data_IF_367291837016
#
_entry.id   IF_367291837016
#
_cell.length_a   1.000
_cell.length_b   1.000
_cell.length_c   1.000
_cell.angle_alpha   90.00
_cell.angle_beta   90.00
_cell.angle_gamma   90.00
#
_symmetry.space_group_name_H-M   'P 1'
#
loop_
_entity.id
_entity.type
_entity.pdbx_description
1 polymer ?
#
# COMPACT_ATOMS: atom_id res chain seq x y z
N UNK A 1 -2.61 15.91 -3.90
CA UNK A 1 -2.71 15.08 -3.45
C UNK A 1 -3.30 13.89 -2.88
N UNK A 2 -4.60 14.32 -2.80
CA UNK A 2 -5.59 13.34 -2.76
C UNK A 2 -6.10 12.29 -3.82
N UNK A 3 -6.05 13.06 -5.51
CA UNK A 3 -6.11 12.41 -6.28
C UNK A 3 -4.81 11.69 -6.62
N UNK A 4 -3.81 12.07 -6.32
CA UNK A 4 -2.32 10.71 -6.65
C UNK A 4 -2.55 9.65 -5.55
N UNK A 5 -3.29 10.08 -3.90
CA UNK A 5 -3.25 9.33 -3.04
C UNK A 5 -4.69 7.78 -3.42
N UNK A 6 -5.52 8.74 -4.39
CA UNK A 6 -6.84 7.86 -5.07
C UNK A 6 -6.35 6.55 -6.26
N UNK A 7 -5.23 6.77 -6.71
CA UNK A 7 -4.96 5.92 -7.59
C UNK A 7 -3.97 5.14 -7.02
N UNK A 8 -2.97 5.21 -5.81
CA UNK A 8 -2.46 4.26 -4.98
C UNK A 8 -3.38 3.49 -4.82
N UNK A 9 -4.27 3.96 -4.06
CA UNK A 9 -5.28 3.30 -2.67
C UNK A 9 -6.52 2.30 -4.24
N UNK A 10 -6.93 2.90 -5.14
CA UNK A 10 -7.20 1.71 -6.26
C UNK A 10 -6.35 0.80 -6.29
N UNK A 11 -5.29 0.99 -6.77
CA UNK A 11 -4.32 -0.37 -6.95
C UNK A 11 -3.71 -1.34 -5.95
N UNK A 12 -3.75 -0.89 -4.74
CA UNK A 12 -3.25 -1.45 -3.25
C UNK A 12 -4.59 -2.45 -3.41
N UNK A 13 -5.74 -2.30 -3.08
CA UNK A 13 -6.88 -3.24 -3.50
C UNK A 13 -6.89 -4.32 -4.42
N UNK A 14 -6.90 -3.60 -5.53
CA UNK A 14 -6.63 -4.34 -6.98
C UNK A 14 -5.41 -5.21 -7.02
N UNK A 15 -4.09 -5.21 -6.28
CA UNK A 15 -2.66 -5.84 -6.13
C UNK A 15 -3.12 -6.57 -4.71
N UNK A 16 -4.32 -6.30 -4.00
CA UNK A 16 -4.31 -7.04 -2.77
C UNK A 16 -5.21 -8.19 -3.05
N UNK A 17 -6.39 -7.75 -4.01
CA UNK A 17 -7.20 -9.19 -4.77
C UNK A 17 -6.32 -9.73 -5.29
N UNK A 18 -5.92 -9.42 -6.10
CA UNK A 18 -5.01 -10.31 -7.01
C UNK A 18 -3.52 -11.46 -5.79
N UNK A 19 -3.56 -11.00 -5.52
CA UNK A 19 -2.56 -11.73 -4.14
C UNK A 19 -3.55 -12.67 -3.32
N UNK A 20 -4.69 -12.44 -3.82
CA UNK A 20 -5.65 -13.47 -2.64
C UNK A 20 -5.45 -14.90 -3.78
N UNK A 21 -4.75 -14.90 -4.95
CA UNK A 21 -4.86 -16.27 -5.34
C UNK A 21 -3.70 -16.86 -5.30
N UNK A 22 -2.92 -16.69 -3.60
CA UNK A 22 -2.26 -17.51 -3.61
C UNK A 22 -2.61 -18.59 -2.38
N UNK A 23 -4.50 -18.54 -1.97
CA UNK A 23 -5.01 -19.26 -1.62
C UNK A 23 -5.72 -20.59 -2.64
N UNK A 24 -5.76 -19.94 -4.01
CA UNK A 24 -6.33 -21.20 -4.71
C UNK A 24 -4.61 -22.14 -5.13
N UNK A 25 -3.51 -21.78 -5.06
CA UNK A 25 -2.75 -22.96 -5.33
C UNK A 25 -1.51 -21.90 -6.41
N UNK A 26 -0.82 -23.25 -6.52
CA UNK A 26 0.71 -22.00 -7.53
C UNK A 26 -0.25 -21.74 -8.81
N UNK A 27 -0.56 -22.44 -9.87
CA UNK A 27 -1.33 -22.52 -11.00
C UNK A 27 -1.92 -21.46 -11.30
N UNK A 28 -2.62 -21.56 -10.25
CA UNK A 28 -3.58 -19.94 -10.17
C UNK A 28 -3.15 -18.56 -10.02
N UNK A 29 -1.94 -18.79 -9.10
CA UNK A 29 -1.18 -17.49 -9.20
C UNK A 29 -0.11 -16.92 -9.98
N UNK A 30 0.60 -18.10 -10.42
CA UNK A 30 1.47 -17.83 -11.85
C UNK A 30 0.63 -17.45 -12.64
N UNK A 31 -0.56 -18.05 -13.29
CA UNK A 31 -1.02 -17.67 -14.29
C UNK A 31 -2.34 -16.01 -14.12
N UNK A 32 -2.14 -15.91 -13.02
CA UNK A 32 -2.44 -14.59 -13.02
C UNK A 32 -1.42 -13.37 -12.94
N UNK A 33 -0.44 -13.81 -12.44
CA UNK A 33 0.62 -13.22 -12.87
C UNK A 33 1.29 -12.98 -14.29
N UNK A 34 1.55 -14.18 -15.05
CA UNK A 34 1.77 -14.07 -16.08
C UNK A 34 0.71 -13.44 -16.92
N UNK A 35 -0.65 -13.29 -16.70
CA UNK A 35 -1.58 -12.65 -17.74
C UNK A 35 -1.19 -11.13 -17.64
N UNK A 36 -0.95 -10.76 -16.57
CA UNK A 36 -0.17 -9.02 -16.17
C UNK A 36 0.67 -8.87 -16.93
N UNK A 37 1.54 -9.42 -17.24
CA UNK A 37 3.10 -9.61 -17.41
C UNK A 37 3.42 -9.21 -18.79
N UNK A 38 2.39 -10.90 -19.09
CA UNK A 38 2.11 -10.90 -21.10
C UNK A 38 1.18 -9.81 -21.81
N UNK A 39 0.71 -8.55 -20.91
CA UNK A 39 0.40 -7.84 -21.34
C UNK A 39 0.98 -6.35 -20.90
N UNK A 40 2.08 -6.15 -22.11
CA UNK A 40 2.97 -5.28 -22.10
C UNK A 40 2.19 -3.84 -21.96
N UNK A 41 1.21 -3.50 -22.67
CA UNK A 41 0.69 -2.06 -22.58
C UNK A 41 0.00 -2.23 -20.99
N UNK A 42 -0.73 -3.16 -20.09
CA UNK A 42 -1.67 -2.70 -19.07
C UNK A 42 -0.24 -2.60 -18.07
N UNK A 43 0.64 -3.64 -18.19
CA UNK A 43 2.21 -3.28 -17.39
C UNK A 43 2.57 -1.95 -17.49
N UNK A 44 3.12 -1.39 -18.21
CA UNK A 44 3.57 -0.57 -18.29
C UNK A 44 3.09 0.99 -18.32
N UNK A 45 1.90 0.47 -18.79
CA UNK A 45 0.76 1.88 -18.26
C UNK A 45 0.48 2.35 -16.82
N UNK A 46 0.11 1.09 -15.89
CA UNK A 46 -0.22 1.44 -14.34
C UNK A 46 1.19 1.36 -14.14
N UNK A 47 2.72 1.16 -14.68
CA UNK A 47 3.71 1.50 -13.81
C UNK A 47 4.48 2.76 -13.75
N UNK A 48 3.93 3.42 -15.28
CA UNK A 48 4.42 4.69 -15.40
C UNK A 48 3.18 5.60 -14.58
N UNK A 49 1.91 5.23 -14.92
CA UNK A 49 1.31 6.04 -14.33
C UNK A 49 1.14 5.81 -12.20
N UNK A 50 1.71 4.57 -11.79
CA UNK A 50 1.90 4.65 -10.17
C UNK A 50 3.13 5.56 -10.01
N UNK A 51 4.17 5.34 -10.54
CA UNK A 51 5.50 6.20 -10.27
C UNK A 51 5.13 8.00 -10.23
N UNK A 52 4.27 7.84 -11.50
CA UNK A 52 3.72 9.67 -11.37
C UNK A 52 3.13 9.99 -10.33
N UNK A 53 1.83 9.28 -9.89
CA UNK A 53 1.43 9.28 -8.77
C UNK A 53 1.91 9.10 -7.53
N UNK A 54 3.20 8.71 -6.80
CA UNK A 54 3.72 8.56 -6.31
C UNK A 54 4.55 10.03 -6.09
N UNK A 55 5.19 10.07 -7.27
CA UNK A 55 6.13 11.23 -6.84
C UNK A 55 5.29 12.69 -6.76
N UNK A 56 4.01 12.77 -7.14
CA UNK A 56 3.36 13.21 -6.80
C UNK A 56 2.44 13.66 -5.66
N UNK A 57 2.02 12.64 -5.01
CA UNK A 57 2.16 12.08 -3.40
C UNK A 57 3.00 12.65 -2.47
N UNK A 58 4.18 12.20 -2.77
CA UNK A 58 5.37 12.44 -1.72
C UNK A 58 5.76 13.87 -1.85
N UNK A 59 5.75 14.65 -3.29
CA UNK A 59 6.29 16.24 -3.09
C UNK A 59 5.04 16.91 -2.85
N UNK A 60 4.02 16.70 -3.10
CA UNK A 60 3.16 17.59 -1.92
C UNK A 60 2.97 17.28 -0.75
N UNK A 61 3.49 15.88 -0.07
CA UNK A 61 3.30 15.32 1.11
C UNK A 61 4.55 16.14 1.35
N UNK A 62 5.46 16.11 1.56
CA UNK A 62 6.85 16.85 1.48
C UNK A 62 6.53 18.19 1.63
N UNK A 63 5.97 18.65 0.70
CA UNK A 63 5.67 20.29 0.52
C UNK A 63 4.90 20.79 1.62
N UNK A 64 3.93 20.00 2.47
CA UNK A 64 2.64 20.31 3.16
C UNK A 64 3.20 20.24 4.47
N UNK A 65 4.61 19.25 4.61
CA UNK A 65 5.31 18.88 6.24
C UNK A 65 5.94 19.77 5.89
N UNK A 66 6.56 20.87 5.06
CA UNK A 66 7.45 21.90 5.41
C UNK A 66 6.70 22.95 5.84
N UNK A 67 5.79 23.32 5.04
CA UNK A 67 4.70 24.68 5.60
C UNK A 67 4.13 24.05 6.83
N UNK A 68 3.56 23.16 7.20
CA UNK A 68 3.60 22.83 8.54
C UNK A 68 4.55 22.86 9.67
N UNK A 69 5.49 22.31 9.33
CA UNK A 69 6.89 22.89 10.32
C UNK A 69 7.21 24.70 9.99
N UNK A 70 7.18 25.32 9.67
CA UNK A 70 7.41 26.72 9.58
C UNK A 70 6.17 27.59 10.00
N UNK A 71 4.96 27.12 9.93
CA UNK A 71 3.57 27.26 10.07
C UNK A 71 3.47 27.48 11.96
N UNK A 72 4.53 26.78 12.36
CA UNK A 72 4.33 26.55 14.03
C UNK A 72 4.60 27.73 14.95
N UNK A 73 4.00 28.24 15.46
CA UNK A 73 3.50 29.32 16.11
C UNK A 73 4.45 29.21 17.09
N UNK A 74 5.19 30.92 16.82
CA UNK A 74 6.20 31.08 18.07
C UNK A 74 5.91 30.80 19.49
N UNK A 75 6.93 29.90 20.10
CA UNK A 75 7.08 29.93 21.78
C UNK A 75 6.04 30.61 22.68
N UNK A 76 5.49 31.97 21.71
CA UNK A 76 4.31 32.97 22.93
C UNK A 76 3.46 32.99 22.20
N UNK A 77 2.54 32.39 21.18
CA UNK A 77 1.53 32.66 20.35
C UNK A 77 0.26 31.45 21.19
N UNK A 78 -0.78 32.62 21.78
CA UNK A 78 -1.77 31.70 22.51
C UNK A 78 -2.38 30.55 21.70
N UNK A 79 -2.63 29.53 22.10
CA UNK A 79 -3.44 28.54 21.07
C UNK A 79 -4.85 28.74 20.87
N UNK A 80 -4.97 29.42 19.79
CA UNK A 80 -6.25 28.93 19.49
C UNK A 80 -7.48 28.47 20.44
N UNK A 81 -8.50 29.05 21.31
CA UNK A 81 -9.21 28.22 21.90
C UNK A 81 -10.25 27.72 20.75
N UNK A 82 -10.55 26.44 20.99
CA UNK A 82 -11.19 25.59 19.81
C UNK A 82 -10.24 25.01 18.46
N UNK A 83 -9.16 24.63 18.56
CA UNK A 83 -8.04 24.42 17.47
C UNK A 83 -8.30 22.72 17.86
N UNK A 84 -9.21 22.07 16.75
CA UNK A 84 -8.74 20.64 16.81
C UNK A 84 -7.75 20.11 16.67
N UNK A 85 -7.45 19.30 17.64
CA UNK A 85 -6.58 18.48 17.86
C UNK A 85 -6.18 17.63 16.73
N UNK A 86 -4.56 17.40 15.81
CA UNK A 86 -4.40 16.64 14.55
C UNK A 86 -4.51 14.83 15.23
N UNK A 87 -5.08 13.93 14.39
CA UNK A 87 -5.19 12.70 14.99
C UNK A 87 -3.55 11.90 15.11
N UNK A 88 -3.72 10.95 15.63
CA UNK A 88 -2.18 10.48 16.27
C UNK A 88 -2.10 9.87 14.64
N UNK A 89 -2.31 9.64 13.60
CA UNK A 89 -2.29 9.37 12.00
C UNK A 89 -1.68 10.37 11.52
N UNK A 90 -2.70 11.33 11.91
CA UNK A 90 -2.39 12.45 11.06
C UNK A 90 -0.73 13.21 11.84
N UNK A 91 -0.67 13.28 12.99
CA UNK A 91 1.25 13.64 13.44
C UNK A 91 2.02 13.02 13.17
N UNK A 92 1.95 11.28 12.89
CA UNK A 92 2.90 10.55 12.18
C UNK A 92 3.16 10.22 10.41
N UNK A 93 2.22 10.80 9.86
CA UNK A 93 1.80 10.67 8.64
C UNK A 93 3.16 10.63 7.37
N UNK A 94 4.16 11.49 7.95
CA UNK A 94 5.37 11.42 7.33
C UNK A 94 6.17 10.56 7.41
N UNK A 95 6.32 10.19 8.93
CA UNK A 95 7.15 8.95 9.31
C UNK A 95 6.89 7.27 8.55
N UNK A 96 5.38 7.44 8.78
CA UNK A 96 4.55 6.21 8.12
C UNK A 96 5.12 6.06 6.66
N UNK A 97 4.92 7.32 6.19
CA UNK A 97 4.99 7.39 4.43
C UNK A 97 6.54 7.11 4.23
N UNK A 98 7.66 7.70 5.02
CA UNK A 98 8.60 7.44 4.71
C UNK A 98 8.80 5.62 4.79
N UNK A 99 8.61 5.24 5.43
CA UNK A 99 8.76 3.40 5.83
C UNK A 99 7.89 3.34 5.08
N UNK A 100 7.02 3.37 4.40
CA UNK A 100 5.84 2.56 3.37
C UNK A 100 7.10 2.64 1.93
N UNK A 101 7.34 3.90 2.02
CA UNK A 101 8.27 4.33 0.44
C UNK A 101 9.85 3.33 0.69
N UNK A 102 10.61 3.23 1.31
CA UNK A 102 11.35 2.22 1.67
C UNK A 102 10.63 0.84 1.55
N UNK A 103 9.63 0.26 2.36
CA UNK A 103 9.16 -0.61 1.53
C UNK A 103 8.71 -0.81 0.20
N UNK A 104 8.10 -0.24 -0.60
CA UNK A 104 7.74 -0.49 -1.77
C UNK A 104 8.70 -0.45 -2.47
N UNK A 105 10.20 -0.23 -2.46
CA UNK A 105 11.36 -0.19 -3.57
C UNK A 105 11.93 -1.23 -2.46
N UNK A 106 12.11 -2.07 -1.22
CA UNK A 106 12.44 -3.35 -0.99
C UNK A 106 11.42 -4.26 -1.67
N UNK A 107 10.33 -4.41 -1.56
CA UNK A 107 9.37 -5.11 -2.43
C UNK A 107 9.53 -5.28 -3.57
N UNK A 108 9.87 -3.80 -4.26
CA UNK A 108 10.05 -4.04 -5.99
C UNK A 108 11.35 -4.88 -6.19
N UNK A 109 12.33 -4.96 -5.50
CA UNK A 109 13.58 -5.11 -5.43
C UNK A 109 13.36 -6.70 -5.50
N UNK A 110 12.51 -6.81 -4.54
CA UNK A 110 12.13 -8.55 -4.12
C UNK A 110 11.61 -9.47 -4.82
N UNK A 111 10.39 -8.95 -5.23
CA UNK A 111 8.75 -9.76 -6.25
C UNK A 111 9.29 -9.21 -7.50
N UNK A 112 9.51 -7.69 -7.83
CA UNK A 112 9.97 -7.84 -9.46
C UNK A 112 10.93 -8.03 -10.00
N UNK A 113 12.45 -7.54 -9.15
CA UNK A 113 13.48 -8.27 -9.65
C UNK A 113 14.72 -9.24 -8.89
N UNK A 114 13.66 -9.81 -8.19
CA UNK A 114 14.46 -11.35 -7.19
C UNK A 114 14.41 -12.62 -8.13
N UNK A 115 14.53 -13.43 -7.67
CA UNK A 115 15.26 -14.30 -8.17
C UNK A 115 14.11 -14.67 -9.54
N UNK A 116 14.84 -15.66 -10.45
CA UNK A 116 13.82 -15.75 -11.91
C UNK A 116 13.60 -17.36 -12.04
N UNK A 117 12.73 -17.82 -11.86
CA UNK A 117 12.43 -19.77 -11.34
C UNK A 117 10.79 -19.73 -12.64
N UNK A 118 11.37 -20.94 -13.62
CA UNK A 118 10.03 -20.97 -14.41
C UNK A 118 9.12 -22.00 -13.72
N UNK A 119 7.88 -22.42 -14.62
CA UNK A 119 7.12 -23.38 -14.12
C UNK A 119 6.31 -22.82 -15.60
N UNK A 120 5.94 -24.80 -16.27
CA UNK A 120 5.22 -25.12 -17.29
C UNK A 120 4.07 -25.74 -16.58
N UNK A 121 2.86 -24.73 -17.64
CA UNK A 121 1.59 -25.63 -16.97
C UNK A 121 1.37 -25.64 -18.65
N UNK A 122 0.64 -26.85 -18.96
CA UNK A 122 -0.05 -27.30 -20.08
C UNK A 122 1.39 -27.14 -20.95
N UNK A 123 0.87 -26.18 -22.20
CA UNK A 123 1.93 -25.88 -23.24
C UNK A 123 2.85 -24.43 -23.08
N UNK A 124 2.33 -23.80 -21.60
CA UNK A 124 2.91 -22.70 -21.50
C UNK A 124 3.59 -22.03 -20.29
N UNK A 125 5.22 -21.97 -20.58
CA UNK A 125 6.21 -21.09 -19.76
C UNK A 125 5.51 -20.07 -19.35
N UNK A 126 5.99 -19.71 -18.10
CA UNK A 126 6.06 -18.49 -17.23
C UNK A 126 6.54 -18.36 -15.98
N UNK A 127 6.84 -17.23 -15.49
CA UNK A 127 7.78 -17.27 -14.00
C UNK A 127 7.01 -17.84 -13.26
N UNK A 128 7.65 -18.69 -12.16
CA UNK A 128 7.08 -19.20 -10.86
C UNK A 128 7.37 -18.31 -10.02
N UNK A 129 6.07 -17.13 -9.56
CA UNK A 129 5.88 -16.30 -8.40
C UNK A 129 5.73 -17.33 -7.11
N UNK A 130 5.00 -17.80 -7.42
CA UNK A 130 4.50 -18.54 -6.27
C UNK A 130 5.57 -19.44 -5.42
N UNK A 131 6.49 -19.77 -6.13
CA UNK A 131 8.06 -20.68 -5.42
C UNK A 131 8.65 -19.12 -5.22
N UNK A 132 9.23 -17.87 -5.57
CA UNK A 132 9.88 -17.18 -4.69
C UNK A 132 8.86 -16.43 -3.57
N UNK A 133 7.77 -16.27 -3.64
CA UNK A 133 6.75 -16.21 -2.72
C UNK A 133 7.07 -16.80 -1.32
N UNK A 134 6.66 -17.96 -1.33
CA UNK A 134 6.76 -19.12 -0.60
C UNK A 134 8.64 -19.22 0.29
N UNK A 135 9.51 -19.29 -0.87
CA UNK A 135 10.92 -19.30 -0.22
C UNK A 135 11.08 -17.64 0.53
N UNK A 136 10.75 -16.26 0.07
CA UNK A 136 10.73 -15.29 0.91
C UNK A 136 9.99 -15.15 2.04
N UNK A 137 8.94 -15.67 2.15
CA UNK A 137 8.19 -15.62 3.58
C UNK A 137 8.22 -17.08 4.20
N UNK A 138 9.27 -17.74 3.87
CA UNK A 138 9.82 -18.60 4.72
C UNK A 138 11.11 -17.90 6.14
N UNK A 139 10.89 -17.29 5.83
CA UNK A 139 12.45 -16.50 6.59
C UNK A 139 11.86 -15.26 7.60
N UNK A 140 11.39 -15.78 8.91
CA UNK A 140 10.59 -15.32 9.82
C UNK A 140 10.95 -14.02 10.20
N UNK A 141 12.07 -13.43 10.02
CA UNK A 141 12.59 -12.16 10.14
C UNK A 141 12.29 -10.98 8.73
N UNK A 142 11.90 -12.05 7.92
CA UNK A 142 11.14 -10.75 6.48
C UNK A 142 9.45 -10.83 6.87
N UNK A 143 9.07 -12.02 7.25
CA UNK A 143 7.71 -11.81 7.38
C UNK A 143 7.31 -10.84 8.60
N UNK A 144 7.84 -10.92 9.62
CA UNK A 144 7.82 -9.99 10.80
C UNK A 144 7.83 -8.42 10.62
N UNK A 145 8.95 -8.49 9.24
CA UNK A 145 9.46 -7.37 9.58
C UNK A 145 8.03 -6.42 8.05
N UNK A 146 7.51 -7.30 7.18
CA UNK A 146 6.78 -7.30 5.98
C UNK A 146 5.62 -6.78 6.74
N UNK A 147 5.15 -7.43 7.57
CA UNK A 147 3.95 -7.44 8.46
C UNK A 147 4.01 -6.05 8.98
N UNK A 148 4.88 -5.90 9.91
CA UNK A 148 5.10 -4.32 10.47
C UNK A 148 5.04 -3.31 9.07
N UNK A 149 5.32 -3.44 8.29
CA UNK A 149 5.43 -1.99 7.21
C UNK A 149 3.78 -2.45 6.38
N UNK A 150 3.15 -3.44 6.83
CA UNK A 150 1.84 -3.53 6.23
C UNK A 150 0.86 -3.00 7.24
N UNK A 151 0.97 -3.26 8.54
CA UNK A 151 0.42 -2.58 9.80
C UNK A 151 0.32 -0.76 9.94
N UNK A 152 1.75 -0.20 9.15
CA UNK A 152 2.15 0.73 9.04
C UNK A 152 1.07 1.18 7.45
N UNK A 153 1.48 1.10 6.51
CA UNK A 153 0.21 1.02 5.32
C UNK A 153 -1.09 1.52 5.96
N UNK A 154 -1.26 0.32 6.63
CA UNK A 154 -3.06 0.05 7.26
C UNK A 154 -3.48 1.63 7.97
N UNK A 155 -2.50 2.11 8.80
CA UNK A 155 -2.64 3.50 9.45
C UNK A 155 -2.37 4.62 8.38
N UNK A 156 -1.42 4.30 7.37
CA UNK A 156 -1.52 5.13 6.70
C UNK A 156 -2.67 5.32 5.33
N UNK A 157 -3.30 4.06 4.80
CA UNK A 157 -4.47 4.49 4.27
C UNK A 157 -5.63 4.42 4.96
N UNK A 158 -5.88 4.39 6.46
CA UNK A 158 -7.14 4.72 7.18
C UNK A 158 -7.12 6.01 7.02
N UNK A 159 -6.22 6.76 6.86
CA UNK A 159 -6.15 8.51 6.77
C UNK A 159 -6.06 8.84 5.08
N UNK A 160 -5.54 8.41 5.09
CA UNK A 160 -5.19 8.44 2.74
C UNK A 160 -6.53 8.33 2.38
N UNK A 161 -7.24 6.72 2.11
CA UNK A 161 -8.74 6.68 1.74
C UNK A 161 -9.88 8.03 1.74
N UNK A 162 -10.09 8.71 3.38
CA UNK A 162 -10.88 9.11 3.44
C UNK A 162 -10.65 10.82 3.20
N UNK A 163 -9.26 11.18 3.24
CA UNK A 163 -8.60 12.65 2.48
C UNK A 163 -8.80 12.59 1.18
N UNK A 164 -9.13 11.84 0.36
CA UNK A 164 -9.40 11.80 -1.47
C UNK A 164 -10.56 13.03 -1.24
N UNK A 165 -11.73 12.18 -0.65
CA UNK A 165 -13.23 13.28 -0.62
C UNK A 165 -13.11 14.47 -0.17
N UNK A 166 -11.95 14.59 0.75
CA UNK A 166 -11.76 15.99 1.54
C UNK A 166 -11.18 16.67 0.39
N UNK A 167 -10.09 16.18 -0.53
CA UNK A 167 -9.75 17.25 -1.48
C UNK A 167 -10.81 17.00 -2.83
N UNK A 168 -11.60 16.50 -3.20
CA UNK A 168 -12.61 17.01 -4.09
C UNK A 168 -13.64 17.58 -3.61
N UNK A 169 -14.08 18.15 -2.50
CA UNK A 169 -14.37 19.37 -1.62
C UNK A 169 -16.06 18.33 -1.35
N UNK A 170 -16.08 17.39 -1.41
CA UNK A 170 -16.66 16.31 -0.49
C UNK A 170 -16.39 16.05 1.27
N UNK A 171 -16.46 17.75 1.61
CA UNK A 171 -16.65 17.97 2.92
C UNK A 171 -17.68 18.43 3.91
N UNK A 172 -18.38 17.73 4.30
CA UNK A 172 -19.64 18.36 5.58
C UNK A 172 -19.76 17.35 6.76
N UNK A 173 -20.27 18.41 7.77
CA UNK A 173 -20.35 17.72 9.05
C UNK A 173 -21.18 16.48 9.02
N UNK A 174 -22.46 16.10 8.04
CA UNK A 174 -23.15 15.22 7.74
C UNK A 174 -22.45 13.71 7.39
N UNK A 175 -21.90 13.75 6.18
CA UNK A 175 -20.98 12.47 5.62
C UNK A 175 -19.66 12.65 5.96
N UNK A 176 -18.95 13.70 6.23
CA UNK A 176 -17.72 13.79 6.88
C UNK A 176 -17.25 12.60 7.66
N UNK A 177 -18.01 11.91 8.81
CA UNK A 177 -17.45 10.80 10.21
C UNK A 177 -17.95 9.82 8.98
N UNK A 178 -19.26 9.31 8.41
CA UNK A 178 -19.38 7.96 6.75
C UNK A 178 -18.10 8.03 6.40
N UNK A 179 -17.85 8.88 6.01
CA UNK A 179 -16.25 8.99 4.85
C UNK A 179 -15.26 8.15 5.54
N UNK A 180 -15.60 8.68 6.98
CA UNK A 180 -13.74 8.39 7.40
C UNK A 180 -14.19 7.04 7.77
N UNK A 181 -15.10 7.09 8.49
CA UNK A 181 -16.00 5.08 8.80
C UNK A 181 -15.48 4.47 7.82
N UNK A 182 -15.76 4.53 6.82
CA UNK A 182 -15.46 3.65 5.33
C UNK A 182 -13.93 3.77 4.53
N UNK A 183 -13.22 4.60 5.40
CA UNK A 183 -12.25 5.08 5.11
C UNK A 183 -10.79 4.06 5.51
N UNK A 184 -11.82 3.93 7.22
CA UNK A 184 -11.01 2.96 7.88
C UNK A 184 -11.57 1.43 7.77
N UNK A 185 -12.16 0.89 7.57
CA UNK A 185 -12.90 -0.34 6.58
C UNK A 185 -12.38 -1.10 5.55
N UNK A 186 -11.84 0.32 4.98
CA UNK A 186 -11.59 -0.08 3.38
C UNK A 186 -9.66 -0.32 3.77
N UNK A 187 -9.25 0.01 4.86
CA UNK A 187 -7.68 0.20 5.46
C UNK A 187 -7.65 -1.49 5.92
N UNK A 188 -8.84 -1.46 7.11
CA UNK A 188 -8.62 -2.62 7.44
C UNK A 188 -8.77 -4.12 6.65
N UNK A 189 -9.91 -4.36 5.60
CA UNK A 189 -9.79 -5.31 4.45
C UNK A 189 -8.82 -5.48 3.89
N UNK A 190 -8.07 -4.38 3.44
CA UNK A 190 -6.84 -4.54 2.29
C UNK A 190 -5.72 -5.11 3.08
N UNK A 191 -5.41 -4.35 4.66
CA UNK A 191 -4.52 -4.54 5.53
C UNK A 191 -4.70 -6.15 5.79
N UNK A 192 -5.71 -6.56 6.21
CA UNK A 192 -5.89 -7.89 6.58
C UNK A 192 -5.36 -9.38 5.27
N UNK A 193 -6.04 -8.68 4.20
CA UNK A 193 -5.89 -9.49 3.18
C UNK A 193 -4.74 -9.48 2.50
N UNK A 194 -3.62 -8.81 2.72
CA UNK A 194 -2.20 -8.63 2.51
C UNK A 194 -1.73 -9.42 3.79
N UNK A 195 -1.89 -9.09 4.92
CA UNK A 195 -1.38 -9.92 6.08
C UNK A 195 -1.62 -11.25 6.05
N UNK A 196 -2.95 -11.80 5.46
CA UNK A 196 -3.02 -12.87 5.77
C UNK A 196 -1.97 -13.95 4.74
N UNK A 197 -1.50 -13.26 3.84
CA UNK A 197 -0.71 -14.31 2.83
C UNK A 197 0.60 -14.65 3.05
N UNK A 198 1.63 -13.71 4.50
CA UNK A 198 2.64 -14.47 4.27
C UNK A 198 2.99 -14.76 5.66
N UNK A 199 1.47 -14.76 6.48
CA UNK A 199 1.50 -15.54 7.84
C UNK A 199 0.72 -17.40 7.07
N UNK A 200 -0.32 -17.25 6.00
CA UNK A 200 -0.36 -18.33 5.43
C UNK A 200 0.43 -19.15 4.81
N UNK A 201 1.49 -18.38 4.32
CA UNK A 201 2.89 -19.17 3.56
C UNK A 201 3.53 -20.14 4.91
N UNK A 202 3.92 -18.98 5.85
CA UNK A 202 4.75 -19.19 6.82
C UNK A 202 4.58 -20.36 7.45
N UNK A 203 3.09 -20.78 7.68
CA UNK A 203 2.99 -21.70 8.56
C UNK A 203 2.53 -22.78 7.79
N UNK A 204 1.15 -22.77 6.53
CA UNK A 204 1.12 -23.97 5.69
C UNK A 204 2.22 -24.34 4.69
N UNK A 205 2.98 -23.64 4.25
CA UNK A 205 3.42 -23.89 2.94
C UNK A 205 5.11 -23.72 3.25
N UNK A 206 5.47 -23.58 4.23
CA UNK A 206 6.73 -23.73 4.75
C UNK A 206 7.66 -24.65 4.66
N UNK A 207 8.12 -25.50 3.89
CA UNK A 207 8.88 -27.01 4.22
C UNK A 207 10.10 -27.10 5.11
#
# INVERSE_FOLDING_TARGET
>A
MGLAGAGWTLFVAGHMAGNLFIFAGPEAFNRYGHAIVSNKPLLFGTEIFLVTCLLIHVGLGLRLTLENKKAKPAKYAKKAVNAKKPSFASQTMAYHGTIILFFIIYHLITFKWGPHYDVTYGTETMRDLHRLVVEVFSEPAYVAGYVFCLVLLGIHLSHGASSVFQTIGCNHPRYTPVIKKLGWIYALVVVVGFISQPIYVFFNLRG
#
